data_IF_493743374093
#
_entry.id   IF_493743374093
#
_cell.length_a   1.000
_cell.length_b   1.000
_cell.length_c   1.000
_cell.angle_alpha   90.00
_cell.angle_beta   90.00
_cell.angle_gamma   90.00
#
_symmetry.space_group_name_H-M   'P 1'
#
loop_
_entity.id
_entity.type
_entity.pdbx_description
1 polymer ?
#
# COMPACT_ATOMS: atom_id res chain seq x y z
N UNK A 1 26.50 -23.47 7.73
CA UNK A 1 25.96 -22.01 7.16
C UNK A 1 26.45 -21.84 5.67
N UNK A 2 25.00 -21.51 5.00
CA UNK A 2 25.19 -21.02 3.46
C UNK A 2 26.08 -19.85 2.92
N UNK A 3 26.91 -19.94 1.96
CA UNK A 3 28.08 -19.12 1.66
C UNK A 3 27.66 -18.05 1.70
N UNK A 4 28.28 -17.04 2.54
CA UNK A 4 27.83 -15.67 2.57
C UNK A 4 28.68 -14.85 1.08
N UNK A 5 27.43 -14.49 0.37
CA UNK A 5 27.87 -13.89 -1.02
C UNK A 5 28.99 -12.51 -1.01
N UNK A 6 29.92 -13.44 -1.32
CA UNK A 6 31.37 -12.81 -1.30
C UNK A 6 31.78 -12.01 -2.45
N UNK A 7 30.95 -10.90 -2.44
CA UNK A 7 30.98 -9.65 -3.74
C UNK A 7 30.71 -8.45 -2.40
N UNK A 8 31.86 -7.59 -2.31
CA UNK A 8 31.91 -6.61 -1.47
C UNK A 8 31.75 -5.70 -2.77
N UNK A 9 30.69 -4.90 -2.58
CA UNK A 9 30.21 -4.15 -3.28
C UNK A 9 30.59 -2.62 -2.58
N UNK A 10 31.61 -1.84 -3.51
CA UNK A 10 32.70 -0.65 -2.75
C UNK A 10 31.11 0.29 -2.48
N UNK A 11 31.02 1.13 -1.60
CA UNK A 11 30.15 2.57 -1.71
C UNK A 11 30.60 3.31 -2.62
N UNK A 12 31.50 3.09 -3.51
CA UNK A 12 31.50 3.80 -4.49
C UNK A 12 31.36 3.63 -5.51
N UNK A 13 30.40 2.48 -5.88
CA UNK A 13 29.70 1.42 -6.82
C UNK A 13 28.04 1.52 -6.57
N UNK A 14 27.76 2.24 -5.59
CA UNK A 14 26.43 2.74 -4.68
C UNK A 14 25.91 3.58 -6.20
N UNK A 15 24.39 3.75 -6.60
CA UNK A 15 24.18 4.32 -7.52
C UNK A 15 24.15 5.84 -6.65
N UNK A 16 24.21 6.77 -7.64
CA UNK A 16 24.26 7.93 -7.48
C UNK A 16 23.20 8.42 -6.59
N UNK A 17 21.71 8.24 -6.89
CA UNK A 17 20.47 8.22 -6.34
C UNK A 17 20.66 7.63 -4.30
N UNK A 18 21.69 7.08 -4.17
CA UNK A 18 21.19 6.92 -2.91
C UNK A 18 22.80 7.69 -2.04
N UNK A 19 23.70 7.42 -2.65
CA UNK A 19 24.70 8.73 -2.38
C UNK A 19 23.90 10.18 -2.31
N UNK A 20 23.28 10.77 -3.31
CA UNK A 20 22.65 12.14 -2.92
C UNK A 20 21.81 11.98 -2.11
N UNK A 21 20.87 11.27 -1.82
CA UNK A 21 19.74 10.91 -1.06
C UNK A 21 20.12 10.96 0.23
N UNK A 22 21.37 10.47 0.83
CA UNK A 22 22.10 10.53 2.24
C UNK A 22 22.54 11.49 2.22
N UNK A 23 23.31 12.53 1.23
CA UNK A 23 23.48 13.96 1.64
C UNK A 23 22.64 15.29 1.87
N UNK A 24 21.24 14.41 0.98
CA UNK A 24 20.37 15.67 0.98
C UNK A 24 19.30 15.56 2.61
N UNK A 25 19.38 14.24 3.34
CA UNK A 25 19.27 13.96 4.71
C UNK A 25 19.59 14.32 5.90
N UNK A 26 21.30 14.55 5.34
CA UNK A 26 22.33 14.43 6.35
C UNK A 26 22.02 15.51 7.28
N UNK A 27 21.71 16.71 6.89
CA UNK A 27 20.85 17.60 7.52
C UNK A 27 19.60 17.60 9.03
N UNK A 28 19.24 16.32 8.13
CA UNK A 28 17.97 16.83 9.39
C UNK A 28 18.49 15.21 10.27
N UNK A 29 19.46 14.75 10.72
CA UNK A 29 19.66 13.68 11.77
C UNK A 29 21.47 13.93 12.22
N UNK A 30 20.71 13.44 13.64
CA UNK A 30 22.31 14.27 14.56
C UNK A 30 23.69 13.32 14.23
N UNK A 31 23.50 11.80 13.37
CA UNK A 31 25.01 11.73 12.99
C UNK A 31 24.51 10.52 11.48
N UNK A 32 25.12 9.91 10.94
CA UNK A 32 24.98 8.81 9.95
C UNK A 32 24.44 7.60 10.26
N UNK A 33 24.59 7.12 11.80
CA UNK A 33 23.72 5.93 12.31
C UNK A 33 22.34 6.23 11.75
N UNK A 34 21.87 7.66 12.60
CA UNK A 34 20.39 7.54 12.44
C UNK A 34 19.59 7.62 10.69
N UNK A 35 20.64 7.81 9.89
CA UNK A 35 20.33 7.47 8.58
C UNK A 35 20.04 6.06 8.06
N UNK A 36 20.00 5.33 8.96
CA UNK A 36 20.26 3.93 8.07
C UNK A 36 19.29 3.25 7.54
N UNK A 37 17.47 3.44 8.32
CA UNK A 37 16.38 2.65 7.97
C UNK A 37 16.02 3.52 6.73
N UNK A 38 16.55 4.89 6.53
CA UNK A 38 15.90 5.95 5.04
C UNK A 38 16.75 5.44 4.10
N UNK A 39 17.62 4.66 4.65
CA UNK A 39 18.88 4.70 3.09
C UNK A 39 18.52 3.42 3.29
N UNK A 40 18.43 2.10 3.85
CA UNK A 40 17.98 1.25 3.60
C UNK A 40 16.80 1.04 2.36
N UNK A 41 15.43 1.53 3.16
CA UNK A 41 14.53 2.22 2.31
C UNK A 41 14.55 2.37 0.73
N UNK A 42 15.86 3.74 0.65
CA UNK A 42 15.84 4.43 -0.22
C UNK A 42 16.34 3.14 -1.66
N UNK A 43 17.46 2.21 -1.01
CA UNK A 43 18.10 1.37 -1.85
C UNK A 43 17.45 0.36 -2.44
N UNK A 44 16.47 0.01 -1.46
CA UNK A 44 15.59 -1.32 -1.42
C UNK A 44 14.42 -0.64 -2.71
N UNK A 45 14.38 1.07 -2.80
CA UNK A 45 13.49 1.45 -4.35
C UNK A 45 14.40 1.06 -5.38
N UNK A 46 15.11 1.44 -5.41
CA UNK A 46 16.58 1.15 -6.86
C UNK A 46 16.55 -0.01 -6.91
N UNK A 47 17.00 -1.48 -5.98
CA UNK A 47 16.91 -2.51 -5.92
C UNK A 47 16.36 -3.55 -6.17
N UNK A 48 14.63 -3.02 -5.36
CA UNK A 48 13.35 -3.60 -5.42
C UNK A 48 13.92 -4.73 -3.84
N UNK A 49 15.04 -5.58 -3.35
CA UNK A 49 15.16 -5.50 -2.32
C UNK A 49 16.79 -5.18 -1.83
N UNK A 50 17.15 -5.76 -0.63
CA UNK A 50 18.92 -5.52 0.30
C UNK A 50 18.87 -6.58 0.13
N UNK A 51 20.03 -6.83 -0.71
CA UNK A 51 21.23 -8.11 -0.58
C UNK A 51 22.13 -7.67 0.70
N UNK A 52 23.01 -8.47 1.35
CA UNK A 52 24.03 -8.43 1.62
C UNK A 52 24.93 -7.21 1.00
N UNK A 53 25.59 -7.18 -0.32
CA UNK A 53 26.33 -6.75 -0.65
C UNK A 53 25.95 -4.88 -0.37
N UNK A 54 24.43 -5.02 -0.88
CA UNK A 54 24.52 -3.76 -0.57
C UNK A 54 23.72 -2.92 0.80
N UNK A 55 23.61 -4.10 1.63
CA UNK A 55 23.70 -3.46 3.21
C UNK A 55 25.05 -3.23 3.73
N UNK A 56 26.33 -4.09 3.15
CA UNK A 56 27.27 -3.87 3.77
C UNK A 56 28.00 -2.68 2.84
N UNK A 57 27.77 -2.17 1.67
CA UNK A 57 28.08 -0.71 1.09
C UNK A 57 27.63 0.39 2.25
N UNK A 58 26.05 0.30 2.26
CA UNK A 58 25.42 1.40 2.71
C UNK A 58 26.25 1.09 4.49
N UNK A 59 26.89 0.16 5.28
CA UNK A 59 26.83 0.11 6.43
C UNK A 59 28.35 1.03 6.30
N UNK A 60 29.06 0.71 5.05
CA UNK A 60 30.09 1.16 4.92
C UNK A 60 30.17 3.10 5.09
N UNK A 61 29.04 2.91 3.91
CA UNK A 61 29.03 4.70 3.81
C UNK A 61 28.65 5.63 4.80
N UNK A 62 27.80 4.86 5.73
CA UNK A 62 27.11 5.55 6.98
C UNK A 62 28.04 5.14 8.47
N UNK A 63 29.05 4.43 7.92
CA UNK A 63 30.37 3.74 9.07
C UNK A 63 29.50 3.26 10.03
N UNK A 64 28.43 2.36 9.77
CA UNK A 64 28.09 1.72 11.01
C UNK A 64 28.71 0.08 10.65
N UNK A 65 28.99 -0.52 11.39
CA UNK A 65 29.20 -2.22 11.66
C UNK A 65 28.12 -2.69 10.86
N UNK A 66 28.66 -3.71 9.77
CA UNK A 66 27.72 -4.97 9.21
C UNK A 66 26.78 -5.12 10.00
N UNK A 67 27.05 -6.32 11.18
CA UNK A 67 26.26 -7.06 12.01
C UNK A 67 24.88 -5.89 12.84
N UNK A 68 25.19 -4.21 13.05
CA UNK A 68 23.88 -3.85 13.21
C UNK A 68 23.10 -3.55 11.75
N UNK A 69 23.73 -3.45 10.54
CA UNK A 69 22.91 -2.79 9.78
C UNK A 69 22.12 -4.87 9.32
N UNK A 70 22.36 -5.56 9.37
CA UNK A 70 21.84 -6.71 9.17
C UNK A 70 20.53 -6.97 10.65
N UNK A 71 21.14 -6.67 11.83
CA UNK A 71 20.09 -6.78 12.77
C UNK A 71 18.79 -5.98 12.57
N UNK A 72 19.02 -4.60 12.13
CA UNK A 72 18.37 -3.52 11.53
C UNK A 72 17.47 -4.58 10.70
N UNK A 73 18.18 -5.02 9.30
CA UNK A 73 17.07 -5.63 8.52
C UNK A 73 16.30 -6.14 8.87
N UNK A 74 16.81 -7.47 9.69
CA UNK A 74 16.41 -8.80 10.40
C UNK A 74 14.60 -8.38 11.26
N UNK A 75 15.19 -7.04 12.30
CA UNK A 75 14.04 -6.66 13.00
C UNK A 75 12.74 -6.00 12.25
N UNK A 76 13.36 -5.03 11.02
CA UNK A 76 12.45 -4.64 9.92
C UNK A 76 11.57 -5.48 9.06
N UNK A 77 10.21 -5.56 8.98
CA UNK A 77 9.55 -6.40 8.27
C UNK A 77 9.47 -5.79 6.92
N UNK A 78 9.67 -4.49 6.72
CA UNK A 78 9.41 -3.53 5.38
C UNK A 78 10.90 -3.58 4.75
N UNK A 79 11.99 -4.23 5.19
CA UNK A 79 13.03 -4.04 4.46
C UNK A 79 13.15 -5.79 3.80
N UNK A 80 13.12 -5.70 2.33
CA UNK A 80 13.00 -7.41 2.04
C UNK A 80 14.76 -7.43 1.60
N UNK A 81 14.99 -8.69 2.42
CA UNK A 81 16.01 -9.23 1.37
C UNK A 81 15.90 -10.32 0.11
N UNK A 82 14.71 -10.90 -0.04
CA UNK A 82 14.76 -11.45 -0.94
C UNK A 82 13.84 -11.08 -2.42
N UNK A 83 14.02 -11.09 -3.51
CA UNK A 83 13.26 -10.75 -4.70
C UNK A 83 11.98 -10.43 -4.67
N UNK A 84 11.07 -9.56 -5.03
CA UNK A 84 9.67 -9.40 -5.13
C UNK A 84 9.07 -9.40 -6.50
N UNK A 85 7.60 -9.25 -6.45
CA UNK A 85 7.22 -9.22 -7.74
C UNK A 85 7.30 -7.31 -7.93
N UNK A 86 6.78 -6.95 -8.98
CA UNK A 86 6.72 -5.57 -9.53
C UNK A 86 5.72 -4.86 -8.31
N UNK A 87 4.75 -5.91 -7.58
CA UNK A 87 3.87 -5.27 -6.67
C UNK A 87 3.87 -6.22 -5.04
N UNK A 88 4.30 -5.67 -4.26
CA UNK A 88 3.72 -7.01 -2.94
C UNK A 88 2.14 -5.98 -2.88
N UNK A 89 1.59 -7.10 -2.43
CA UNK A 89 0.09 -7.39 -2.07
C UNK A 89 0.50 -7.51 -0.58
N UNK A 90 0.38 -7.12 1.12
CA UNK A 90 0.64 -6.93 1.97
C UNK A 90 -0.86 -6.90 2.61
N UNK A 91 -1.50 -8.42 2.96
CA UNK A 91 -2.80 -8.07 3.68
C UNK A 91 -3.06 -8.66 4.76
N UNK A 92 -3.41 -7.74 5.54
CA UNK A 92 -3.66 -7.96 6.77
C UNK A 92 -4.15 -9.27 7.63
N UNK A 93 -4.10 -10.00 8.27
CA UNK A 93 -3.83 -11.24 8.89
C UNK A 93 -4.30 -10.73 10.47
N UNK A 94 -4.20 -9.92 11.15
CA UNK A 94 -4.39 -9.90 12.52
C UNK A 94 -6.62 -9.84 12.74
N UNK A 95 -6.67 -9.55 14.13
CA UNK A 95 -7.98 -10.47 14.48
C UNK A 95 -9.14 -9.88 13.95
N UNK A 96 -9.16 -8.75 13.36
CA UNK A 96 -10.58 -7.82 12.70
C UNK A 96 -10.36 -8.00 10.78
N UNK A 97 -9.30 -7.77 10.43
CA UNK A 97 -8.91 -8.61 9.10
C UNK A 97 -9.35 -10.19 8.71
N UNK A 98 -9.09 -11.00 9.27
CA UNK A 98 -9.70 -12.17 9.45
C UNK A 98 -10.80 -12.55 9.31
N UNK A 99 -11.38 -11.58 10.84
CA UNK A 99 -12.99 -11.75 10.15
C UNK A 99 -13.79 -11.12 9.87
N UNK A 100 -12.77 -10.12 9.18
CA UNK A 100 -13.29 -9.60 8.31
C UNK A 100 -13.38 -10.44 6.61
N UNK A 101 -12.54 -11.40 6.42
CA UNK A 101 -12.42 -12.15 5.01
C UNK A 101 -11.04 -11.94 4.69
N UNK A 102 -10.17 -11.32 5.42
CA UNK A 102 -8.92 -11.92 5.11
C UNK A 102 -8.33 -13.31 4.17
N UNK A 103 -8.70 -14.13 5.20
CA UNK A 103 -8.53 -15.80 4.77
C UNK A 103 -8.97 -16.15 3.18
N UNK A 104 -10.52 -15.82 2.92
CA UNK A 104 -10.85 -16.02 1.52
C UNK A 104 -10.13 -14.91 0.52
N UNK A 105 -9.59 -13.69 0.70
CA UNK A 105 -9.09 -12.68 -0.03
C UNK A 105 -7.47 -13.88 -0.32
N UNK A 106 -7.01 -14.33 0.60
CA UNK A 106 -5.17 -15.30 0.94
C UNK A 106 -5.67 -16.47 -0.07
N UNK A 107 -6.59 -17.22 0.28
CA UNK A 107 -6.70 -18.72 -0.48
C UNK A 107 -7.44 -18.16 -1.99
N UNK A 108 -8.01 -17.08 -1.97
CA UNK A 108 -8.36 -16.49 -3.73
C UNK A 108 -7.08 -16.33 -4.09
N UNK A 109 -6.43 -15.60 -3.68
CA UNK A 109 -5.27 -15.05 -4.52
C UNK A 109 -4.12 -16.25 -4.76
N UNK A 110 -4.43 -17.37 -3.89
CA UNK A 110 -3.27 -18.46 -4.02
C UNK A 110 -3.61 -19.52 -4.93
N UNK A 111 -5.17 -19.43 -5.08
CA UNK A 111 -5.97 -20.36 -5.87
C UNK A 111 -5.79 -19.59 -7.52
N UNK A 112 -5.55 -18.60 -7.82
CA UNK A 112 -5.45 -17.61 -8.71
C UNK A 112 -4.14 -17.44 -9.33
N UNK A 113 -2.95 -17.85 -8.65
CA UNK A 113 -1.80 -17.37 -9.07
C UNK A 113 -1.23 -18.85 -8.85
N UNK A 114 -1.27 -19.19 -8.21
CA UNK A 114 -0.93 -21.07 -7.67
C UNK A 114 0.83 -20.84 -7.38
N UNK A 115 0.60 -19.44 -6.17
CA UNK A 115 1.72 -19.48 -5.67
C UNK A 115 1.14 -19.08 -4.47
N UNK A 116 2.54 -19.16 -3.24
CA UNK A 116 1.98 -19.77 -1.51
C UNK A 116 2.56 -17.81 -1.52
N UNK A 117 2.26 -17.38 0.01
CA UNK A 117 2.32 -16.53 0.74
C UNK A 117 4.49 -16.15 0.35
N UNK A 118 4.83 -14.97 0.02
CA UNK A 118 6.32 -14.62 -0.22
C UNK A 118 6.67 -14.87 -1.17
N UNK A 119 6.33 -15.51 -2.47
CA UNK A 119 6.44 -16.43 -3.35
C UNK A 119 5.78 -15.12 -4.66
N UNK A 120 6.81 -14.99 -5.66
CA UNK A 120 7.07 -14.49 -6.62
C UNK A 120 5.46 -14.99 -7.93
N UNK A 121 4.82 -14.20 -8.37
CA UNK A 121 4.05 -14.97 -9.18
C UNK A 121 4.21 -14.90 -10.84
N UNK A 122 3.97 -16.37 -11.59
CA UNK A 122 4.94 -16.57 -12.73
C UNK A 122 4.85 -15.53 -13.86
N UNK A 123 4.23 -14.17 -13.25
CA UNK A 123 4.28 -13.12 -14.85
C UNK A 123 5.16 -12.18 -14.11
N UNK A 124 5.66 -12.20 -12.39
CA UNK A 124 6.65 -11.60 -11.89
C UNK A 124 5.84 -9.81 -11.68
N UNK A 125 4.60 -10.13 -11.16
CA UNK A 125 4.12 -9.31 -11.13
C UNK A 125 3.58 -8.63 -9.94
N UNK A 126 3.51 -10.19 -9.17
CA UNK A 126 2.75 -9.91 -7.39
C UNK A 126 3.17 -10.71 -6.83
N UNK A 127 3.63 -10.24 -5.40
CA UNK A 127 4.11 -11.05 -4.41
C UNK A 127 2.68 -10.75 -3.12
N UNK A 128 2.18 -11.86 -2.81
CA UNK A 128 1.16 -11.78 -1.79
C UNK A 128 2.16 -12.13 -0.43
N UNK A 129 2.11 -11.30 0.79
CA UNK A 129 2.68 -11.16 1.89
C UNK A 129 1.93 -11.21 3.18
N UNK A 130 1.93 -11.70 4.18
CA UNK A 130 0.80 -11.28 5.53
C UNK A 130 1.47 -10.64 5.87
N UNK A 131 0.87 -9.32 6.27
CA UNK A 131 1.45 -8.30 7.37
C UNK A 131 0.28 -8.34 8.35
N UNK A 132 0.81 -7.73 9.44
CA UNK A 132 0.44 -7.68 10.68
C UNK A 132 -0.62 -5.71 10.80
N UNK A 133 -1.01 -5.51 11.77
CA UNK A 133 -2.17 -4.34 11.74
C UNK A 133 -1.58 -3.60 11.09
N UNK A 134 -2.72 -2.65 9.81
CA UNK A 134 -2.09 -1.75 8.89
C UNK A 134 -3.25 -0.83 9.16
N UNK A 135 -3.84 -0.57 10.94
CA UNK A 135 -3.73 0.86 11.37
C UNK A 135 -5.69 0.81 10.77
N UNK A 136 -5.92 0.01 10.03
CA UNK A 136 -7.11 0.35 9.45
C UNK A 136 -8.69 -0.31 9.32
N UNK A 137 -8.82 -0.34 11.10
CA UNK A 137 -9.45 -1.76 11.36
C UNK A 137 -10.74 -1.38 11.47
N UNK A 138 -11.17 -0.19 10.82
CA UNK A 138 -12.82 -0.08 10.59
C UNK A 138 -13.51 -0.25 9.54
N UNK A 139 -12.85 -0.85 8.58
CA UNK A 139 -13.12 -1.39 7.20
C UNK A 139 -12.52 -2.44 6.74
N UNK A 140 -12.66 -3.98 7.77
CA UNK A 140 -11.76 -4.74 7.18
C UNK A 140 -12.67 -5.83 5.99
N UNK A 141 -11.96 -6.63 5.38
CA UNK A 141 -10.62 -6.46 5.84
C UNK A 141 -9.55 -5.29 4.61
N UNK A 142 -8.40 -5.42 5.15
CA UNK A 142 -7.31 -3.94 4.83
C UNK A 142 -5.87 -4.65 3.62
N UNK A 143 -5.48 -3.76 2.95
CA UNK A 143 -4.82 -4.46 2.17
C UNK A 143 -3.78 -3.14 1.87
N UNK A 144 -2.29 -3.06 2.44
CA UNK A 144 -1.10 -2.33 1.70
C UNK A 144 -0.90 -2.85 -0.05
N UNK A 145 -0.80 -2.04 -0.83
CA UNK A 145 0.29 -2.21 -2.11
C UNK A 145 1.31 -1.85 -2.04
N UNK A 146 2.24 -2.23 -2.57
CA UNK A 146 3.44 -1.58 -2.84
C UNK A 146 4.43 -1.62 -4.03
N UNK A 147 4.45 -1.05 -4.46
CA UNK A 147 5.18 -0.75 -5.61
C UNK A 147 6.60 -0.81 -6.03
N UNK A 148 7.71 -1.54 -6.54
CA UNK A 148 8.84 -1.14 -6.56
C UNK A 148 9.15 0.12 -7.56
N UNK A 149 10.24 0.46 -7.49
CA UNK A 149 10.51 1.60 -7.59
C UNK A 149 11.19 3.01 -7.07
N UNK A 150 10.68 3.99 -8.17
CA UNK A 150 10.11 5.00 -7.73
C UNK A 150 8.95 5.89 -6.91
N UNK A 151 7.59 4.89 -7.47
CA UNK A 151 6.64 4.82 -6.63
C UNK A 151 6.29 3.50 -5.34
N UNK A 152 7.36 3.38 -4.45
CA UNK A 152 7.82 2.64 -3.29
C UNK A 152 7.03 3.40 -2.24
N UNK A 153 5.38 3.72 -2.43
CA UNK A 153 4.75 4.56 -1.34
C UNK A 153 3.09 3.79 -1.41
N UNK A 154 3.20 2.74 -0.54
CA UNK A 154 2.22 1.99 0.21
C UNK A 154 0.74 2.65 0.00
N UNK A 155 0.17 2.61 -1.15
CA UNK A 155 -1.19 2.74 -0.81
C UNK A 155 -1.96 1.66 -0.21
N UNK A 156 -2.82 2.03 0.49
CA UNK A 156 -4.10 1.19 1.25
C UNK A 156 -5.31 1.39 0.53
N UNK A 157 -5.93 -0.22 0.68
CA UNK A 157 -7.30 -0.30 0.33
C UNK A 157 -8.34 -1.18 0.99
N UNK A 158 -9.48 -1.08 1.49
CA UNK A 158 -10.45 -1.40 2.45
C UNK A 158 -11.58 -1.77 2.39
N UNK A 159 -12.72 -2.51 2.85
CA UNK A 159 -13.67 -2.91 2.56
C UNK A 159 -13.08 -3.82 1.00
N UNK A 160 -12.58 -4.63 1.27
CA UNK A 160 -12.08 -5.96 -0.05
C UNK A 160 -12.89 -6.92 -0.27
N UNK A 161 -13.79 -6.76 -0.86
CA UNK A 161 -14.24 -7.81 -1.38
C UNK A 161 -13.14 -9.24 -2.73
N UNK A 162 -13.80 -10.58 -2.88
CA UNK A 162 -12.78 -10.87 -3.92
C UNK A 162 -12.99 -9.98 -5.26
N UNK A 163 -14.22 -9.86 -5.60
CA UNK A 163 -13.91 -9.01 -6.74
C UNK A 163 -13.68 -7.80 -7.00
N UNK A 164 -13.33 -7.01 -6.22
CA UNK A 164 -12.86 -5.69 -5.89
C UNK A 164 -11.27 -6.01 -6.36
N UNK A 165 -10.90 -6.94 -5.37
CA UNK A 165 -9.17 -7.45 -5.26
C UNK A 165 -9.09 -8.16 -6.42
N UNK A 166 -9.88 -8.54 -7.16
CA UNK A 166 -9.42 -9.34 -8.76
C UNK A 166 -9.36 -7.79 -9.53
N UNK A 167 -10.44 -7.24 -9.40
CA UNK A 167 -10.39 -6.05 -10.00
C UNK A 167 -9.03 -5.17 -10.13
N UNK A 168 -9.03 -4.44 -8.78
CA UNK A 168 -7.74 -4.28 -8.66
C UNK A 168 -6.56 -4.49 -8.88
N UNK A 169 -5.97 -6.13 -8.63
CA UNK A 169 -5.09 -6.71 -9.67
C UNK A 169 -4.84 -6.83 -11.22
N UNK A 170 -6.21 -6.88 -11.63
CA UNK A 170 -6.24 -6.71 -13.04
C UNK A 170 -5.75 -5.71 -13.52
N UNK A 171 -6.31 -4.35 -13.00
CA UNK A 171 -5.63 -3.03 -13.62
C UNK A 171 -4.57 -3.01 -12.99
N UNK A 172 -3.95 -3.14 -12.33
CA UNK A 172 -2.24 -2.91 -11.65
C UNK A 172 -1.80 -4.19 -12.81
N UNK A 173 -2.11 -5.39 -13.06
CA UNK A 173 -1.61 -6.06 -14.22
C UNK A 173 -1.70 -5.29 -15.73
N UNK A 174 -2.67 -4.51 -15.69
CA UNK A 174 -2.75 -4.10 -16.98
C UNK A 174 -1.74 -2.81 -16.98
N UNK A 175 -1.51 -2.07 -15.97
CA UNK A 175 -0.44 -0.93 -16.02
C UNK A 175 -1.30 0.28 -15.77
N UNK A 176 -2.57 -0.07 -14.91
CA UNK A 176 -3.29 1.21 -15.66
C UNK A 176 -3.18 2.30 -14.42
N UNK A 177 -2.74 3.60 -14.89
CA UNK A 177 -1.73 4.93 -14.11
C UNK A 177 -3.49 4.90 -12.50
N UNK A 178 -4.31 4.70 -12.84
CA UNK A 178 -5.26 4.85 -12.27
C UNK A 178 -5.80 2.89 -10.93
N UNK A 179 -5.35 2.55 -11.30
CA UNK A 179 -5.58 1.16 -10.78
C UNK A 179 -5.69 1.13 -8.85
N UNK A 180 -4.87 1.83 -8.64
CA UNK A 180 -5.19 2.35 -6.72
C UNK A 180 -5.80 3.28 -6.73
N UNK A 181 -6.93 4.14 -7.65
CA UNK A 181 -7.31 4.67 -7.09
C UNK A 181 -8.65 4.63 -6.26
N UNK A 182 -9.19 5.43 -5.70
CA UNK A 182 -10.30 5.22 -4.58
C UNK A 182 -11.30 4.57 -5.16
N UNK A 183 -11.93 3.52 -5.23
CA UNK A 183 -13.38 2.97 -5.64
C UNK A 183 -14.46 3.30 -4.68
N UNK A 184 -15.62 2.86 -5.49
CA UNK A 184 -17.00 3.24 -5.04
C UNK A 184 -17.03 1.41 -3.70
N UNK A 185 -17.74 1.51 -2.98
CA UNK A 185 -18.48 0.17 -2.90
C UNK A 185 -19.69 -0.05 -2.88
N UNK A 186 -20.21 1.09 -1.74
CA UNK A 186 -21.63 0.84 -1.46
C UNK A 186 -21.68 2.69 -0.38
N UNK A 187 -23.26 2.64 0.03
CA UNK A 187 -24.02 3.39 0.07
C UNK A 187 -25.08 2.97 0.68
N UNK A 188 -24.98 3.59 2.26
CA UNK A 188 -25.51 3.19 3.37
C UNK A 188 -26.65 4.26 4.41
N UNK A 189 -27.66 4.19 4.67
CA UNK A 189 -28.39 5.06 5.44
C UNK A 189 -27.76 5.35 6.90
N UNK A 190 -27.31 6.70 7.28
CA UNK A 190 -26.35 6.92 8.53
C UNK A 190 -27.54 6.50 9.74
N UNK A 191 -27.43 5.50 10.63
CA UNK A 191 -28.31 5.58 11.39
C UNK A 191 -28.43 7.00 12.67
N UNK A 192 -27.45 7.24 13.28
CA UNK A 192 -26.76 7.92 13.95
C UNK A 192 -26.67 9.50 13.18
N UNK A 193 -27.55 9.65 12.73
CA UNK A 193 -27.46 11.22 12.23
C UNK A 193 -27.53 12.42 13.41
N UNK A 194 -26.87 13.27 12.95
CA UNK A 194 -26.80 15.08 13.70
C UNK A 194 -27.96 15.25 13.64
N UNK A 195 -28.93 15.50 12.64
CA UNK A 195 -29.72 16.39 12.14
C UNK A 195 -30.86 15.50 11.70
N UNK A 196 -31.49 16.32 10.99
CA UNK A 196 -33.06 15.47 10.15
C UNK A 196 -33.15 15.18 8.25
N UNK A 197 -31.95 15.56 8.02
CA UNK A 197 -31.05 15.37 6.52
C UNK A 197 -31.30 14.18 6.42
N UNK A 198 -30.83 13.72 5.06
CA UNK A 198 -30.73 12.19 4.47
C UNK A 198 -29.49 12.12 4.90
N UNK A 199 -29.02 11.42 5.46
CA UNK A 199 -27.54 11.07 6.09
C UNK A 199 -27.08 9.69 5.22
N UNK A 200 -26.28 9.81 4.75
CA UNK A 200 -25.80 8.19 4.09
C UNK A 200 -24.20 8.28 4.39
N UNK A 201 -23.98 7.06 4.05
CA UNK A 201 -22.15 6.87 4.55
C UNK A 201 -21.93 6.52 2.92
N UNK A 202 -20.77 7.00 2.61
CA UNK A 202 -20.65 7.03 1.16
C UNK A 202 -19.60 6.34 1.50
N UNK A 203 -19.02 4.84 1.50
CA UNK A 203 -18.17 3.67 1.58
C UNK A 203 -17.38 3.64 0.02
N UNK A 204 -15.87 3.83 0.70
CA UNK A 204 -15.14 3.46 -0.74
C UNK A 204 -13.62 2.35 -0.30
N UNK A 205 -12.91 2.24 -1.14
CA UNK A 205 -11.89 1.16 -1.01
C UNK A 205 -10.65 1.75 -0.11
N UNK A 206 -11.10 3.71 0.19
CA UNK A 206 -10.09 4.29 1.12
C UNK A 206 -10.74 4.83 2.33
N UNK A 207 -12.02 4.88 2.29
CA UNK A 207 -12.70 5.31 3.72
C UNK A 207 -14.13 5.45 3.70
N UNK A 208 -14.38 6.09 4.26
CA UNK A 208 -16.27 6.13 4.52
C UNK A 208 -15.97 7.48 5.26
N UNK A 209 -17.64 8.39 4.53
CA UNK A 209 -17.78 9.73 4.14
C UNK A 209 -19.03 9.88 4.73
N UNK A 210 -19.15 10.56 5.78
CA UNK A 210 -20.57 11.34 6.08
C UNK A 210 -20.99 12.26 4.92
N UNK A 211 -22.04 11.94 4.43
CA UNK A 211 -22.70 12.58 3.10
C UNK A 211 -24.32 12.73 3.77
N UNK A 212 -24.65 13.98 2.77
CA UNK A 212 -26.26 14.06 2.53
C UNK A 212 -26.54 14.03 1.13
N UNK A 213 -27.45 13.44 1.40
CA UNK A 213 -28.60 13.41 -0.42
C UNK A 213 -29.48 14.10 -0.20
N UNK A 214 -28.95 15.33 -1.51
CA UNK A 214 -30.36 16.64 -1.37
C UNK A 214 -30.73 16.82 -3.03
N UNK A 215 -32.12 16.44 -3.11
CA UNK A 215 -32.85 16.41 -4.55
C UNK A 215 -33.56 14.80 -4.77
N UNK A 216 -33.63 15.32 -6.00
CA UNK A 216 -34.78 13.95 -6.50
C UNK A 216 -34.47 13.55 -7.58
N UNK A 217 -34.46 12.16 -8.02
CA UNK A 217 -34.53 11.68 -9.35
C UNK A 217 -33.08 12.11 -10.18
N UNK A 218 -32.74 12.79 -11.37
CA UNK A 218 -31.52 12.92 -11.75
C UNK A 218 -30.98 14.20 -11.29
N UNK A 219 -32.02 14.44 -10.33
CA UNK A 219 -30.97 16.34 -10.04
C UNK A 219 -30.45 15.86 -8.09
N UNK A 220 -30.15 14.51 -7.86
CA UNK A 220 -29.90 14.12 -6.54
C UNK A 220 -28.59 14.38 -6.45
N UNK A 221 -27.61 15.26 -5.19
CA UNK A 221 -26.15 15.52 -5.30
C UNK A 221 -25.94 15.07 -3.55
N UNK A 222 -24.40 14.78 -4.02
CA UNK A 222 -24.02 14.02 -3.09
C UNK A 222 -23.41 15.33 -2.10
N UNK A 223 -23.81 15.56 -1.07
CA UNK A 223 -22.99 16.65 0.00
C UNK A 223 -22.47 15.93 1.06
N UNK A 224 -20.90 15.85 0.89
CA UNK A 224 -20.05 15.73 1.68
C UNK A 224 -19.84 16.70 3.10
N UNK A 225 -20.23 16.22 4.17
CA UNK A 225 -19.88 17.17 5.69
C UNK A 225 -18.27 17.60 5.89
N UNK A 226 -17.27 16.86 4.86
CA UNK A 226 -15.61 17.26 5.14
C UNK A 226 -15.74 17.59 3.94
N UNK A 227 -16.31 18.25 2.64
CA UNK A 227 -15.80 18.81 1.50
C UNK A 227 -15.04 18.35 0.74
N UNK A 228 -14.53 16.87 1.08
CA UNK A 228 -13.86 15.82 -0.29
C UNK A 228 -14.31 15.86 -1.68
N UNK A 229 -15.91 15.99 -1.50
CA UNK A 229 -16.54 15.71 -3.07
C UNK A 229 -17.26 16.74 -3.55
N UNK A 230 -17.50 18.01 -2.36
CA UNK A 230 -17.74 18.95 -3.30
C UNK A 230 -16.47 19.80 -3.42
N UNK A 231 -16.82 20.56 -4.73
CA UNK A 231 -15.78 21.52 -5.59
C UNK A 231 -14.97 20.58 -5.51
N UNK A 232 -14.67 19.26 -6.44
CA UNK A 232 -13.87 18.40 -7.07
C UNK A 232 -12.20 18.76 -6.61
N UNK A 233 -12.06 18.04 -5.03
CA UNK A 233 -11.36 17.62 -4.44
C UNK A 233 -10.87 16.13 -4.61
N UNK A 234 -11.31 15.53 -5.56
CA UNK A 234 -11.38 14.12 -5.88
C UNK A 234 -11.69 14.33 -7.26
N UNK A 235 -10.50 14.45 -8.12
CA UNK A 235 -10.53 14.71 -9.96
C UNK A 235 -10.86 12.73 -10.50
N UNK A 236 -11.53 12.43 -9.61
CA UNK A 236 -11.63 10.45 -10.15
C UNK A 236 -13.30 10.63 -10.88
N UNK A 237 -13.46 10.95 -12.28
CA UNK A 237 -14.52 11.11 -12.69
C UNK A 237 -15.88 9.52 -12.45
N UNK A 238 -14.87 8.72 -12.57
CA UNK A 238 -15.63 7.36 -12.96
C UNK A 238 -16.00 7.08 -10.99
N UNK A 239 -15.52 7.37 -10.11
CA UNK A 239 -16.27 7.22 -8.63
C UNK A 239 -17.10 8.17 -8.25
N UNK A 240 -17.44 9.52 -9.41
CA UNK A 240 -18.42 10.38 -9.50
C UNK A 240 -19.62 9.90 -10.04
N UNK A 241 -19.23 9.11 -11.19
CA UNK A 241 -20.33 8.53 -12.13
C UNK A 241 -21.13 6.97 -10.78
N UNK A 242 -20.20 6.62 -10.58
CA UNK A 242 -20.66 5.34 -9.87
C UNK A 242 -21.53 5.65 -8.50
N UNK A 243 -21.23 7.13 -7.76
CA UNK A 243 -22.27 7.83 -6.30
C UNK A 243 -23.04 8.37 -7.36
N UNK A 244 -23.24 8.86 -8.27
CA UNK A 244 -24.76 9.26 -8.92
C UNK A 244 -25.67 8.29 -9.49
N UNK A 245 -25.02 7.08 -9.72
CA UNK A 245 -25.82 5.77 -9.78
C UNK A 245 -26.29 5.49 -8.42
N UNK A 246 -25.49 5.21 -7.64
CA UNK A 246 -25.62 4.42 -6.45
C UNK A 246 -26.91 5.28 -5.55
N UNK A 247 -26.83 6.62 -5.73
CA UNK A 247 -27.60 7.38 -5.02
C UNK A 247 -28.69 7.87 -5.75
N UNK A 248 -29.58 7.56 -7.12
CA UNK A 248 -30.75 7.09 -7.60
C UNK A 248 -31.32 6.16 -7.29
N UNK A 249 -30.56 4.94 -6.62
CA UNK A 249 -31.09 3.97 -6.55
C UNK A 249 -31.92 3.96 -4.77
N UNK A 250 -31.67 4.99 -4.15
CA UNK A 250 -31.98 5.27 -2.43
C UNK A 250 -33.01 6.16 -2.50
#
# INVERSE_FOLDING_TARGET
>A
MPELHTKDINPAELPKQITDFVKGIASQYPNSKAMLIPTLIEAQKYYGHVTDEVAMAIGKLLKVPYGEVEAVIDFYTMILQKPTGEYIVGLCDTWNCEWGGAAALKEHFIAKYGKGVGEITADGKFTLLMVECLCDCHNPPSLQFLQRGEHFTPTWSNNLTVELFDAILDDLAAGKADALRERFVRMEKKQNAPDDRNWVWLVTTRNQYPCVLEGSGDAMKVIDGFGKFGDLKNDNPALHAEIAAAAKEL
#
